data_IF_864369158067
#
_entry.id   IF_864369158067
#
_cell.length_a   1.000
_cell.length_b   1.000
_cell.length_c   1.000
_cell.angle_alpha   90.00
_cell.angle_beta   90.00
_cell.angle_gamma   90.00
#
_symmetry.space_group_name_H-M   'P 1'
#
loop_
_entity.id
_entity.type
_entity.pdbx_description
1 polymer ?
#
# COMPACT_ATOMS: atom_id res chain seq x y z
N UNK A 1 -16.87 42.87 -4.18
CA UNK A 1 -15.36 41.83 -4.11
C UNK A 1 -14.49 42.18 -5.07
N UNK A 2 -12.90 42.33 -4.09
CA UNK A 2 -12.03 42.90 -4.89
C UNK A 2 -10.89 41.80 -5.62
N UNK A 3 -10.09 41.88 -6.64
CA UNK A 3 -10.02 41.02 -7.43
C UNK A 3 -8.59 40.14 -6.71
N UNK A 4 -8.18 40.52 -5.39
CA UNK A 4 -7.85 39.74 -4.09
C UNK A 4 -8.51 38.69 -3.81
N UNK A 5 -9.53 38.71 -3.57
CA UNK A 5 -10.38 37.72 -3.17
C UNK A 5 -10.62 36.84 -3.92
N UNK A 6 -10.98 36.66 -5.03
CA UNK A 6 -10.79 36.02 -6.18
C UNK A 6 -9.64 35.30 -6.65
N UNK A 7 -8.62 36.19 -6.43
CA UNK A 7 -6.97 35.16 -6.68
C UNK A 7 -7.18 34.30 -5.25
N UNK A 8 -7.31 34.56 -4.28
CA UNK A 8 -7.05 33.47 -3.23
C UNK A 8 -7.77 32.65 -3.26
N UNK A 9 -9.33 32.57 -3.72
CA UNK A 9 -10.66 31.81 -3.73
C UNK A 9 -9.88 30.36 -4.96
N UNK A 10 -9.23 31.18 -6.34
CA UNK A 10 -8.58 30.10 -7.19
C UNK A 10 -7.66 29.53 -6.87
N UNK A 11 -7.07 30.33 -5.75
CA UNK A 11 -5.45 29.35 -5.72
C UNK A 11 -5.98 28.19 -4.65
N UNK A 12 -6.92 28.74 -3.53
CA UNK A 12 -7.37 27.22 -2.48
C UNK A 12 -8.01 26.24 -3.54
N UNK A 13 -8.69 26.33 -4.43
CA UNK A 13 -9.56 25.42 -5.58
C UNK A 13 -8.07 24.88 -6.38
N UNK A 14 -7.04 25.50 -6.82
CA UNK A 14 -6.15 24.92 -7.74
C UNK A 14 -5.04 23.60 -6.40
N UNK A 15 -4.82 24.59 -5.11
CA UNK A 15 -4.24 23.56 -4.23
C UNK A 15 -4.59 22.32 -3.55
N UNK A 16 -6.38 22.47 -3.79
CA UNK A 16 -7.18 21.36 -3.30
C UNK A 16 -7.40 20.09 -4.26
N UNK A 17 -7.09 20.95 -5.24
CA UNK A 17 -7.18 20.01 -6.78
C UNK A 17 -5.70 19.42 -7.05
N UNK A 18 -4.92 19.90 -6.24
CA UNK A 18 -3.47 19.45 -6.64
C UNK A 18 -3.46 17.98 -5.66
N UNK A 19 -3.86 18.87 -4.66
CA UNK A 19 -3.71 17.46 -3.29
C UNK A 19 -4.56 16.41 -3.37
N UNK A 20 -5.52 16.20 -4.60
CA UNK A 20 -6.94 15.66 -4.83
C UNK A 20 -5.69 14.20 -6.02
N UNK A 21 -5.63 15.15 -6.50
CA UNK A 21 -4.51 14.47 -7.67
C UNK A 21 -3.49 13.58 -7.13
N UNK A 22 -2.71 14.10 -6.46
CA UNK A 22 -1.76 13.97 -5.34
C UNK A 22 -2.15 12.63 -4.80
N UNK A 23 -3.24 12.18 -3.78
CA UNK A 23 -4.06 11.52 -3.21
C UNK A 23 -4.28 9.92 -4.32
N UNK A 24 -4.77 10.90 -5.33
CA UNK A 24 -5.07 9.65 -5.92
C UNK A 24 -3.77 8.75 -6.61
N UNK A 25 -3.18 9.18 -7.17
CA UNK A 25 -1.74 8.73 -7.74
C UNK A 25 -0.85 8.23 -6.52
N UNK A 26 -0.55 8.41 -5.12
CA UNK A 26 -0.21 7.74 -4.01
C UNK A 26 -0.81 6.58 -3.82
N UNK A 27 -2.55 6.67 -4.02
CA UNK A 27 -3.25 5.63 -3.60
C UNK A 27 -3.32 4.22 -4.81
N UNK A 28 -2.79 4.78 -6.35
CA UNK A 28 -2.61 3.80 -7.33
C UNK A 28 -1.36 3.10 -7.25
N UNK A 29 0.06 3.95 -6.68
CA UNK A 29 0.97 3.20 -6.54
C UNK A 29 1.44 2.85 -5.57
N UNK A 30 0.11 2.57 -4.40
CA UNK A 30 0.57 1.59 -3.41
C UNK A 30 -0.14 0.46 -3.51
N UNK A 31 -1.49 0.53 -4.52
CA UNK A 31 -2.25 -0.29 -4.58
C UNK A 31 -1.12 -1.69 -5.94
N UNK A 32 -0.46 -0.60 -6.59
CA UNK A 32 0.22 -1.41 -7.77
C UNK A 32 1.30 -2.35 -7.03
N UNK A 33 2.10 -1.60 -5.88
CA UNK A 33 3.29 -2.10 -4.90
C UNK A 33 2.47 -3.45 -4.25
N UNK A 34 1.59 -3.37 -3.80
CA UNK A 34 0.53 -4.50 -3.11
C UNK A 34 -0.12 -5.17 -4.09
N UNK A 35 -0.02 -5.31 -4.99
CA UNK A 35 -0.53 -6.28 -6.21
C UNK A 35 1.17 -7.30 -6.48
N UNK A 36 1.63 -6.56 -6.73
CA UNK A 36 3.10 -6.86 -6.91
C UNK A 36 3.59 -8.02 -5.60
N UNK A 37 3.41 -7.29 -4.08
CA UNK A 37 3.87 -8.16 -2.76
C UNK A 37 3.33 -9.12 -2.96
N UNK A 38 2.00 -9.57 -3.09
CA UNK A 38 0.81 -10.38 -3.31
C UNK A 38 1.40 -11.52 -4.67
N UNK A 39 1.73 -11.47 -5.24
CA UNK A 39 3.04 -12.46 -6.25
C UNK A 39 3.86 -13.01 -5.74
N UNK A 40 4.17 -12.21 -5.27
CA UNK A 40 6.03 -12.76 -4.35
C UNK A 40 5.39 -13.52 -3.54
N UNK A 41 4.20 -12.90 -2.42
CA UNK A 41 3.62 -13.48 -1.24
C UNK A 41 3.47 -15.57 -2.14
N UNK A 42 2.48 -15.25 -2.60
CA UNK A 42 2.07 -16.91 -3.58
C UNK A 42 3.84 -17.57 -4.26
N UNK A 43 4.66 -16.94 -4.75
CA UNK A 43 5.40 -17.58 -5.10
C UNK A 43 6.27 -18.20 -3.91
N UNK A 44 6.44 -17.73 -3.27
CA UNK A 44 7.19 -17.97 -1.60
C UNK A 44 6.53 -19.00 -1.32
N UNK A 45 5.01 -18.76 -1.04
CA UNK A 45 4.26 -19.54 -0.38
C UNK A 45 4.28 -21.24 -0.70
N UNK A 46 4.59 -21.64 -2.13
CA UNK A 46 4.30 -22.25 -2.90
C UNK A 46 5.46 -23.30 -2.84
N UNK A 47 7.10 -22.77 -3.04
CA UNK A 47 7.92 -23.10 -2.79
C UNK A 47 8.23 -23.62 -1.22
N UNK A 48 7.86 -22.78 0.44
CA UNK A 48 8.41 -22.67 1.22
C UNK A 48 7.76 -24.07 2.24
N UNK A 49 8.69 -25.08 2.61
CA UNK A 49 8.11 -26.73 2.90
C UNK A 49 8.02 -26.47 4.61
N UNK A 50 8.67 -25.07 5.28
CA UNK A 50 8.25 -25.06 6.47
C UNK A 50 6.88 -25.11 6.67
N UNK A 51 6.48 -25.41 7.45
CA UNK A 51 4.67 -25.09 8.04
C UNK A 51 4.74 -24.09 8.63
N UNK A 52 5.74 -23.86 10.14
CA UNK A 52 5.21 -22.48 11.16
C UNK A 52 6.13 -21.46 10.43
N UNK A 53 6.59 -21.45 9.57
CA UNK A 53 6.92 -19.98 8.64
C UNK A 53 5.67 -19.60 7.84
N UNK A 54 5.03 -20.56 7.39
CA UNK A 54 3.70 -20.77 6.58
C UNK A 54 2.43 -20.17 7.18
N UNK A 55 2.59 -20.71 8.62
CA UNK A 55 1.42 -20.38 9.43
C UNK A 55 1.36 -19.23 9.65
N UNK A 56 2.61 -18.74 9.93
CA UNK A 56 3.53 -17.09 10.42
C UNK A 56 3.05 -16.28 9.13
N UNK A 57 3.14 -16.64 8.32
CA UNK A 57 3.23 -15.97 6.73
C UNK A 57 1.83 -15.56 6.79
N UNK A 58 0.96 -16.18 6.86
CA UNK A 58 -0.49 -16.43 7.23
C UNK A 58 -1.25 -15.36 7.82
N UNK A 59 -0.51 -15.35 9.00
CA UNK A 59 -0.68 -14.11 9.50
C UNK A 59 -0.71 -13.04 9.62
N UNK A 60 0.80 -12.90 9.02
CA UNK A 60 1.13 -11.39 8.37
C UNK A 60 -0.03 -11.03 7.62
N UNK A 61 -0.36 -11.97 6.31
CA UNK A 61 -1.04 -11.78 5.25
C UNK A 61 -2.68 -11.37 5.83
N UNK A 62 -3.04 -11.91 6.57
CA UNK A 62 -4.30 -11.48 7.46
C UNK A 62 -4.42 -10.11 8.11
N UNK A 63 -2.91 -9.69 8.53
CA UNK A 63 -2.98 -8.00 8.99
C UNK A 63 -2.77 -7.60 7.89
N UNK A 64 -2.22 -7.81 6.81
CA UNK A 64 -2.23 -6.92 5.56
C UNK A 64 -3.33 -6.36 5.12
N UNK A 65 -4.59 -7.83 5.14
CA UNK A 65 -5.48 -7.54 4.44
C UNK A 65 -6.62 -6.15 5.19
N UNK A 66 -6.38 -6.23 6.86
CA UNK A 66 -7.07 -5.61 6.79
C UNK A 66 -6.44 -3.66 6.51
N UNK A 67 -5.00 -3.54 6.33
CA UNK A 67 -4.55 -2.06 6.07
C UNK A 67 -4.73 -1.91 4.56
N UNK A 68 -5.27 -3.46 3.41
CA UNK A 68 -5.80 -2.75 2.36
C UNK A 68 -7.21 -2.31 2.39
N UNK A 69 -7.64 -3.18 3.04
CA UNK A 69 -9.61 -2.63 3.35
C UNK A 69 -9.27 -1.22 3.66
N UNK A 70 -8.98 -0.82 5.02
CA UNK A 70 -8.53 0.47 5.07
C UNK A 70 -7.76 1.26 4.22
N UNK A 71 -6.68 0.92 3.58
CA UNK A 71 -5.99 1.79 2.23
C UNK A 71 -6.88 2.44 1.44
N UNK A 72 -8.16 1.83 1.10
CA UNK A 72 -9.02 2.87 0.25
C UNK A 72 -9.98 4.18 0.48
N UNK A 73 -9.48 4.53 2.01
CA UNK A 73 -9.78 5.94 2.48
C UNK A 73 -8.16 6.50 2.43
N UNK A 74 -7.14 5.83 3.33
CA UNK A 74 -6.05 6.30 4.01
C UNK A 74 -4.69 5.72 2.95
N UNK A 75 -4.18 6.42 2.24
CA UNK A 75 -3.11 5.81 1.29
C UNK A 75 -1.76 4.87 2.18
N UNK A 76 -1.28 5.74 3.46
CA UNK A 76 -0.33 5.45 4.26
C UNK A 76 -0.81 4.10 4.98
N UNK A 77 -2.18 3.41 4.47
CA UNK A 77 -2.35 2.37 5.09
C UNK A 77 -1.97 0.88 3.81
N UNK A 78 -2.03 1.48 2.74
CA UNK A 78 -1.63 0.52 1.40
C UNK A 78 -0.36 0.52 1.77
N UNK A 79 0.70 1.30 1.82
CA UNK A 79 1.93 1.37 2.18
C UNK A 79 2.10 0.61 3.08
N UNK A 80 1.53 0.62 4.36
CA UNK A 80 1.89 -0.35 5.08
C UNK A 80 1.02 -2.00 4.99
N UNK A 81 0.41 -2.15 4.05
CA UNK A 81 -0.37 -3.72 3.87
C UNK A 81 1.46 -3.83 2.86
N UNK A 82 1.93 -3.41 1.87
CA UNK A 82 2.75 -3.42 0.75
C UNK A 82 4.18 -4.28 2.15
N UNK A 83 4.72 -3.63 2.89
CA UNK A 83 5.39 -3.61 4.39
C UNK A 83 5.37 -4.51 4.83
N UNK A 84 4.08 -5.09 5.24
CA UNK A 84 3.61 -6.60 6.18
C UNK A 84 3.99 -7.67 5.05
N UNK A 85 2.91 -7.68 3.65
CA UNK A 85 3.58 -8.50 2.93
C UNK A 85 4.98 -8.74 2.71
N UNK A 86 5.88 -7.86 2.58
CA UNK A 86 7.20 -7.59 2.38
C UNK A 86 7.71 -8.62 3.14
N UNK A 87 7.55 -8.47 4.75
CA UNK A 87 7.66 -9.55 5.56
C UNK A 87 7.79 -10.62 5.62
N UNK A 88 6.18 -10.95 5.11
CA UNK A 88 5.70 -12.50 5.21
C UNK A 88 6.24 -13.19 3.64
N UNK A 89 6.63 -12.49 2.70
CA UNK A 89 7.66 -12.91 1.73
C UNK A 89 8.96 -13.32 2.41
N UNK A 90 9.26 -12.52 3.09
CA UNK A 90 10.66 -12.70 3.96
C UNK A 90 10.94 -13.91 4.42
N UNK A 91 10.22 -13.98 5.65
CA UNK A 91 9.82 -15.26 6.43
C UNK A 91 9.80 -16.48 5.51
N UNK A 92 9.29 -16.40 4.55
CA UNK A 92 9.04 -17.35 3.40
C UNK A 92 10.69 -17.77 2.25
N UNK A 93 11.17 -16.77 2.48
CA UNK A 93 12.34 -16.82 1.05
C UNK A 93 13.20 -15.89 1.74
N UNK A 94 13.97 -15.91 2.72
CA UNK A 94 14.61 -14.88 3.33
C UNK A 94 15.82 -14.61 2.53
N UNK A 95 16.30 -15.48 1.21
CA UNK A 95 16.36 -15.11 -0.39
C UNK A 95 15.96 -14.10 -1.38
N UNK A 96 14.12 -14.27 -1.44
CA UNK A 96 13.84 -13.26 -2.09
C UNK A 96 14.59 -11.74 -2.13
N UNK A 97 14.68 -11.30 -3.35
CA UNK A 97 15.02 -9.59 -3.36
C UNK A 97 14.02 -9.06 -2.74
N UNK A 98 14.53 -7.77 -2.51
CA UNK A 98 13.68 -6.82 -1.85
C UNK A 98 13.02 -5.75 -2.56
#
# INVERSE_FOLDING_TARGET
>A
MSDTTKLAEQTAIDLESARTTQKAAEVQHYWTLVEHQHERYALAHEHCVDTDRKEAARGMMAAAAIFEIDGRRMPSRLKKAADVIKIAVFLLDPKAPA
#
